data_IF_944952247257
#
_entry.id   IF_944952247257
#
_cell.length_a   1.000
_cell.length_b   1.000
_cell.length_c   1.000
_cell.angle_alpha   90.00
_cell.angle_beta   90.00
_cell.angle_gamma   90.00
#
_symmetry.space_group_name_H-M   'P 1'
#
loop_
_entity.id
_entity.type
_entity.pdbx_description
1 polymer ?
#
# COMPACT_ATOMS: atom_id res chain seq x y z
N UNK A 1 -27.07 -3.03 11.23
CA UNK A 1 -26.31 -1.62 10.01
C UNK A 1 -27.08 -1.59 8.52
N UNK A 2 -28.42 -0.77 7.91
CA UNK A 2 -27.96 -1.29 6.86
C UNK A 2 -27.48 0.16 5.79
N UNK A 3 -26.73 -0.55 5.12
CA UNK A 3 -25.91 0.36 4.30
C UNK A 3 -26.83 0.72 3.13
N UNK A 4 -27.54 2.03 3.13
CA UNK A 4 -28.01 2.93 2.52
C UNK A 4 -27.38 2.60 0.56
N UNK A 5 -28.36 1.66 -0.35
CA UNK A 5 -27.21 1.98 -1.60
C UNK A 5 -27.18 3.32 -2.10
N UNK A 6 -25.63 3.46 -2.85
CA UNK A 6 -25.46 4.80 -3.14
C UNK A 6 -26.58 5.32 -4.06
N UNK A 7 -26.63 6.54 -4.66
CA UNK A 7 -27.36 7.07 -5.25
C UNK A 7 -26.96 6.50 -6.74
N UNK A 8 -27.88 5.83 -7.25
CA UNK A 8 -27.32 4.83 -8.66
C UNK A 8 -26.82 5.95 -9.68
N UNK A 9 -27.59 7.50 -9.38
CA UNK A 9 -27.24 8.21 -10.75
C UNK A 9 -26.13 9.24 -10.63
N UNK A 10 -24.85 8.65 -10.69
CA UNK A 10 -23.85 9.87 -10.96
C UNK A 10 -23.91 10.39 -12.31
N UNK A 11 -24.32 11.54 -12.71
CA UNK A 11 -24.29 11.85 -14.02
C UNK A 11 -23.41 11.72 -15.36
N UNK A 12 -22.28 11.42 -14.49
CA UNK A 12 -20.93 10.54 -15.30
C UNK A 12 -20.82 9.26 -14.59
N UNK A 13 -21.05 8.08 -15.56
CA UNK A 13 -20.57 7.10 -14.71
C UNK A 13 -18.73 7.24 -14.84
N UNK A 14 -18.05 6.26 -13.75
CA UNK A 14 -16.77 5.63 -13.80
C UNK A 14 -15.94 5.51 -14.98
N UNK A 15 -15.07 6.19 -15.83
CA UNK A 15 -14.63 5.67 -16.91
C UNK A 15 -13.31 4.90 -16.71
N UNK A 16 -13.25 3.47 -16.58
CA UNK A 16 -12.22 3.02 -16.54
C UNK A 16 -11.42 2.90 -17.83
N UNK A 17 -9.93 4.18 -17.93
CA UNK A 17 -9.00 4.15 -18.44
C UNK A 17 -8.08 2.80 -18.73
N UNK A 18 -7.13 3.51 -19.56
CA UNK A 18 -6.40 1.67 -19.83
C UNK A 18 -4.77 2.54 -19.26
N UNK A 19 -4.12 2.16 -18.31
CA UNK A 19 -2.54 2.67 -17.96
C UNK A 19 -1.82 1.65 -19.41
N UNK A 20 -1.00 2.00 -19.55
CA UNK A 20 0.41 1.40 -20.07
C UNK A 20 1.25 -0.08 -19.21
N UNK A 21 1.33 0.86 -17.63
CA UNK A 21 1.67 -0.10 -16.92
C UNK A 21 1.02 -1.62 -17.09
N UNK A 22 -0.61 -1.68 -16.87
CA UNK A 22 -1.17 -2.80 -16.80
C UNK A 22 -1.34 -3.79 -17.94
N UNK A 23 -0.79 -3.43 -18.78
CA UNK A 23 -1.03 -4.02 -20.33
C UNK A 23 0.31 -5.28 -20.44
N UNK A 24 -0.17 -6.63 -20.78
CA UNK A 24 0.34 -7.59 -20.35
C UNK A 24 1.80 -7.48 -21.35
N UNK A 25 1.65 -6.65 -22.61
CA UNK A 25 3.14 -6.59 -23.49
C UNK A 25 3.09 -5.58 -22.89
N UNK A 26 3.49 -4.83 -21.94
CA UNK A 26 4.15 -3.77 -21.46
C UNK A 26 5.54 -4.18 -21.05
N UNK A 27 6.72 -3.61 -21.53
CA UNK A 27 7.85 -4.04 -21.32
C UNK A 27 8.31 -3.75 -19.70
N UNK A 28 8.85 -5.08 -19.45
CA UNK A 28 9.12 -5.00 -17.42
C UNK A 28 10.07 -3.38 -17.14
N UNK A 29 10.75 -3.13 -18.20
CA UNK A 29 11.40 -1.36 -17.68
C UNK A 29 10.37 -0.42 -17.79
N UNK A 30 9.65 -0.16 -18.77
CA UNK A 30 8.64 0.32 -18.13
C UNK A 30 7.91 0.65 -17.67
N UNK A 31 7.51 -0.62 -17.07
CA UNK A 31 6.68 -0.40 -15.89
C UNK A 31 7.10 -0.37 -14.22
N UNK A 32 8.68 -0.82 -14.90
CA UNK A 32 9.19 -0.39 -13.53
C UNK A 32 9.99 0.83 -13.34
N UNK A 33 9.87 1.59 -14.46
CA UNK A 33 10.22 3.09 -14.47
C UNK A 33 9.13 3.96 -14.17
N UNK A 34 8.04 3.31 -14.58
CA UNK A 34 6.74 4.53 -13.84
C UNK A 34 6.66 3.54 -11.92
N UNK A 35 6.77 2.41 -11.68
CA UNK A 35 6.93 2.16 -9.99
C UNK A 35 7.53 2.68 -9.82
N UNK A 36 8.87 3.46 -10.07
CA UNK A 36 10.13 4.16 -9.05
C UNK A 36 10.07 5.42 -9.10
N UNK A 37 9.18 6.28 -10.70
CA UNK A 37 8.44 7.51 -10.49
C UNK A 37 7.85 7.50 -10.05
N UNK A 38 6.86 7.02 -9.60
CA UNK A 38 5.24 7.12 -8.26
C UNK A 38 5.98 7.01 -7.00
N UNK A 39 7.57 5.95 -6.32
CA UNK A 39 7.63 6.07 -5.39
C UNK A 39 8.60 7.40 -4.69
N UNK A 40 8.88 8.51 -6.07
CA UNK A 40 9.77 9.74 -6.08
C UNK A 40 9.01 10.89 -5.63
N UNK A 41 7.47 10.71 -6.59
CA UNK A 41 6.70 11.25 -5.85
C UNK A 41 5.91 11.04 -4.74
N UNK A 42 5.37 10.20 -3.95
CA UNK A 42 5.33 9.51 -2.52
C UNK A 42 6.19 10.30 -1.88
N UNK A 43 7.91 10.11 -2.19
CA UNK A 43 8.56 10.78 -1.34
C UNK A 43 8.78 12.32 -1.28
N UNK A 44 8.58 12.99 -2.59
CA UNK A 44 9.02 14.05 -2.95
C UNK A 44 8.35 15.26 -2.06
N UNK A 45 9.20 15.84 -0.96
CA UNK A 45 9.18 16.94 -0.29
C UNK A 45 9.44 18.24 -1.37
N UNK A 46 8.57 19.63 -1.41
CA UNK A 46 8.70 20.54 -2.32
C UNK A 46 9.02 21.85 -0.77
N UNK A 47 10.10 22.14 -0.51
CA UNK A 47 10.41 23.43 0.39
C UNK A 47 9.76 24.47 -0.15
N UNK A 48 9.22 24.76 1.27
CA UNK A 48 8.12 26.09 1.60
C UNK A 48 6.80 25.94 0.75
N UNK A 49 6.66 24.90 0.06
CA UNK A 49 5.07 24.82 -0.43
C UNK A 49 4.50 23.29 -0.16
N UNK A 50 5.18 22.47 0.59
CA UNK A 50 4.70 21.25 0.91
C UNK A 50 4.86 21.26 2.57
N UNK A 51 3.38 20.34 3.30
CA UNK A 51 3.69 20.16 4.64
C UNK A 51 3.93 18.32 5.04
N UNK A 52 5.58 18.25 4.50
CA UNK A 52 6.17 17.23 4.65
C UNK A 52 5.90 16.58 2.87
N UNK A 53 5.82 15.17 2.58
CA UNK A 53 5.62 14.30 1.36
C UNK A 53 4.34 13.62 1.42
N UNK A 54 4.12 12.95 0.64
CA UNK A 54 2.69 12.46 0.85
C UNK A 54 2.92 11.61 1.67
N UNK A 55 3.83 10.22 1.87
CA UNK A 55 4.05 9.56 2.83
C UNK A 55 3.86 9.78 4.10
N UNK A 56 4.74 10.74 4.75
CA UNK A 56 4.27 11.45 5.88
C UNK A 56 2.99 11.89 6.23
N UNK A 57 2.18 12.74 5.21
CA UNK A 57 0.52 12.93 5.69
C UNK A 57 0.19 11.30 5.47
N UNK A 58 -0.03 10.09 5.01
CA UNK A 58 -0.02 9.04 4.62
C UNK A 58 0.31 8.13 6.38
N UNK A 59 1.13 8.92 7.11
CA UNK A 59 1.39 8.60 8.27
C UNK A 59 0.44 9.00 9.64
N UNK A 60 -0.21 10.01 9.49
CA UNK A 60 -1.21 10.26 10.12
C UNK A 60 -2.69 9.69 9.78
N UNK A 61 -2.94 9.13 8.67
CA UNK A 61 -4.04 8.24 8.87
C UNK A 61 -4.21 7.08 9.70
N UNK A 62 -2.72 6.62 9.86
CA UNK A 62 -2.18 5.19 10.35
C UNK A 62 -2.50 5.68 11.95
N UNK A 63 -2.03 6.82 12.50
CA UNK A 63 -2.01 7.01 13.78
C UNK A 63 -3.44 7.77 14.17
N UNK A 64 -4.03 8.06 13.25
CA UNK A 64 -6.10 8.70 13.36
C UNK A 64 -7.11 7.20 13.61
N UNK A 65 -6.14 6.39 12.72
CA UNK A 65 -7.34 4.75 12.61
C UNK A 65 -7.01 3.64 13.74
N UNK A 66 -5.32 3.46 13.76
CA UNK A 66 -5.28 2.30 14.60
C UNK A 66 -4.52 2.52 15.47
N UNK A 67 -5.05 1.74 16.26
CA UNK A 67 -4.49 1.85 17.63
C UNK A 67 -4.24 0.88 18.14
N UNK A 68 -2.27 1.15 18.71
CA UNK A 68 -1.71 0.13 19.23
C UNK A 68 -0.71 -0.34 18.05
N UNK A 69 -0.38 0.42 17.26
CA UNK A 69 0.22 0.54 16.02
C UNK A 69 1.46 -1.40 16.31
N UNK A 70 2.08 -0.71 16.87
CA UNK A 70 3.27 -2.02 17.42
C UNK A 70 2.63 -3.95 17.72
N UNK A 71 1.01 -4.00 17.88
CA UNK A 71 -0.11 -4.83 17.50
C UNK A 71 -0.15 -5.09 16.07
N UNK A 72 0.26 -4.52 15.26
CA UNK A 72 0.03 -4.75 13.48
C UNK A 72 1.40 -5.18 12.76
N UNK A 73 1.05 -6.04 11.95
CA UNK A 73 1.61 -6.37 10.50
C UNK A 73 0.98 -5.83 9.77
N UNK A 74 1.71 -4.80 8.88
CA UNK A 74 0.99 -4.11 7.78
C UNK A 74 1.62 -4.88 6.78
N UNK A 75 0.48 -5.28 5.48
CA UNK A 75 0.77 -5.36 3.93
C UNK A 75 0.29 -4.74 3.32
N UNK A 76 1.62 -3.81 2.42
CA UNK A 76 1.58 -3.02 1.40
C UNK A 76 1.00 -3.94 0.10
N UNK A 77 -0.16 -3.83 -0.66
CA UNK A 77 -0.89 -4.30 -1.75
C UNK A 77 -0.88 -3.46 -2.82
N UNK A 78 -0.08 -4.22 -4.04
CA UNK A 78 0.01 -3.07 -4.84
C UNK A 78 1.47 -2.38 -4.76
N UNK A 79 2.41 -3.01 -4.00
CA UNK A 79 3.61 -2.24 -3.67
C UNK A 79 3.94 -1.13 -4.12
N UNK A 80 4.44 -1.70 -5.97
CA UNK A 80 5.18 -1.34 -6.84
C UNK A 80 6.84 -1.36 -6.75
N UNK A 81 7.50 -0.49 -6.55
CA UNK A 81 8.51 -0.18 -6.27
C UNK A 81 9.27 -0.08 -4.75
N UNK A 82 7.89 -0.16 -4.11
CA UNK A 82 7.68 0.38 -2.54
C UNK A 82 7.11 1.34 -1.95
N UNK A 83 6.53 2.47 -2.71
CA UNK A 83 5.50 3.82 -2.71
C UNK A 83 5.75 4.04 -1.09
N UNK A 84 5.33 4.53 -1.00
CA UNK A 84 5.47 5.35 0.80
C UNK A 84 6.13 4.50 1.60
N UNK A 85 5.84 2.86 1.84
CA UNK A 85 6.20 2.24 2.51
C UNK A 85 7.44 2.37 3.73
N UNK A 86 8.52 2.72 2.31
CA UNK A 86 9.90 3.20 3.23
C UNK A 86 9.97 4.46 4.33
N UNK A 87 9.19 5.12 4.13
CA UNK A 87 8.93 6.83 5.27
C UNK A 87 7.77 6.25 6.10
N UNK A 88 6.56 5.54 5.84
CA UNK A 88 5.55 4.82 6.72
C UNK A 88 6.93 4.31 8.13
N UNK A 89 7.46 3.29 7.47
CA UNK A 89 7.80 2.60 8.38
C UNK A 89 9.03 3.15 9.41
N UNK A 90 9.98 4.24 8.93
CA UNK A 90 10.72 4.82 9.72
C UNK A 90 10.38 5.87 10.37
N UNK A 91 9.52 6.44 9.73
CA UNK A 91 8.46 7.85 10.79
C UNK A 91 7.45 7.35 11.80
N UNK A 92 6.92 5.96 11.51
CA UNK A 92 6.06 5.62 12.17
C UNK A 92 6.91 4.59 13.67
N UNK A 93 7.85 4.10 12.82
CA UNK A 93 8.99 2.92 13.90
C UNK A 93 9.98 4.14 15.72
N UNK A 94 9.72 4.88 14.87
CA UNK A 94 10.75 6.60 15.00
C UNK A 94 10.26 6.84 16.35
N UNK A 95 8.66 7.28 16.22
CA UNK A 95 7.63 7.32 17.35
C UNK A 95 7.42 6.33 18.10
N UNK A 96 7.32 4.82 17.67
CA UNK A 96 7.10 3.73 18.53
C UNK A 96 8.27 3.94 19.42
N UNK A 97 9.26 3.45 18.97
CA UNK A 97 10.68 3.46 19.78
C UNK A 97 10.95 4.39 20.95
N UNK A 98 10.17 5.96 20.69
CA UNK A 98 10.33 6.67 21.53
C UNK A 98 9.06 6.88 22.90
N UNK A 99 8.46 5.94 22.45
CA UNK A 99 7.27 5.24 23.24
C UNK A 99 7.90 4.49 24.17
N UNK A 100 8.98 3.42 23.76
CA UNK A 100 9.69 1.89 24.21
C UNK A 100 8.34 0.90 23.66
N UNK A 101 7.77 1.48 22.73
CA UNK A 101 6.99 -0.01 21.74
C UNK A 101 7.87 -0.64 21.06
N UNK A 102 7.45 -1.97 20.71
CA UNK A 102 7.96 -2.58 19.84
C UNK A 102 7.73 -2.06 18.35
N UNK A 103 8.21 -2.43 17.11
CA UNK A 103 8.21 -1.94 15.94
C UNK A 103 6.91 -2.69 15.24
N UNK A 104 6.28 -2.02 14.35
CA UNK A 104 5.25 -2.14 13.37
C UNK A 104 6.10 -2.90 12.59
N UNK A 105 5.71 -4.13 12.04
CA UNK A 105 6.59 -4.68 11.02
C UNK A 105 5.49 -4.78 9.32
N UNK A 106 6.40 -4.41 8.21
CA UNK A 106 5.89 -4.09 7.14
C UNK A 106 6.41 -5.06 5.94
N UNK A 107 5.35 -6.06 4.89
CA UNK A 107 5.77 -6.65 4.04
C UNK A 107 5.04 -6.05 2.64
N UNK A 108 6.04 -6.34 2.13
CA UNK A 108 5.39 -5.63 0.66
C UNK A 108 5.22 -7.05 -0.64
N UNK A 109 4.02 -6.35 -1.02
CA UNK A 109 3.18 -7.49 -2.43
C UNK A 109 2.82 -7.07 -3.61
N UNK A 110 2.71 -7.33 -4.60
CA UNK A 110 2.75 -7.05 -5.81
C UNK A 110 2.23 -8.04 -7.12
N UNK A 111 1.22 -7.89 -7.85
CA UNK A 111 0.78 -8.93 -9.28
C UNK A 111 2.31 -8.68 -9.44
N UNK A 112 3.12 -7.61 -9.83
CA UNK A 112 4.29 -7.03 -10.43
C UNK A 112 5.33 -6.72 -9.91
N UNK A 113 6.05 -8.10 -9.36
CA UNK A 113 7.13 -7.49 -8.37
C UNK A 113 8.16 -6.37 -8.63
N UNK A 114 8.37 -5.97 -8.12
CA UNK A 114 9.90 -5.37 -8.32
C UNK A 114 11.21 -5.20 -7.26
N UNK A 115 11.39 -6.87 -6.97
CA UNK A 115 12.37 -7.21 -6.26
C UNK A 115 13.51 -6.77 -5.58
N UNK A 116 14.06 -6.18 -6.84
CA UNK A 116 15.36 -5.64 -7.35
C UNK A 116 14.96 -4.30 -6.05
N UNK A 117 13.89 -3.69 -6.08
CA UNK A 117 13.80 -2.02 -5.00
C UNK A 117 14.01 -2.74 -4.00
N UNK A 118 12.79 -3.56 -3.91
CA UNK A 118 12.85 -4.25 -2.53
C UNK A 118 13.92 -4.36 -1.49
N UNK A 119 14.83 -5.64 -1.76
CA UNK A 119 15.92 -5.98 -1.81
C UNK A 119 16.58 -4.88 -1.55
N UNK A 120 16.67 -3.49 -2.05
CA UNK A 120 17.40 -2.27 -1.47
C UNK A 120 16.86 -2.16 -0.19
N UNK A 121 15.44 -1.60 -0.04
CA UNK A 121 14.61 -1.17 0.73
C UNK A 121 15.30 -2.35 2.27
N UNK A 122 14.92 -3.29 2.10
CA UNK A 122 14.95 -4.68 3.45
C UNK A 122 15.87 -4.44 3.81
N UNK A 123 17.32 -4.27 3.19
CA UNK A 123 18.66 -4.05 3.54
C UNK A 123 19.25 -3.20 4.47
N UNK A 124 18.00 -2.38 4.44
CA UNK A 124 18.14 -0.72 4.93
C UNK A 124 17.25 -0.34 5.97
N UNK A 125 16.01 -1.28 5.91
CA UNK A 125 15.06 -1.04 7.10
C UNK A 125 15.02 -3.04 7.27
N UNK A 126 15.42 -3.19 8.28
CA UNK A 126 15.08 -4.32 8.98
C UNK A 126 13.72 -4.72 9.41
N UNK A 127 12.88 -3.82 9.95
CA UNK A 127 11.54 -3.82 9.68
C UNK A 127 10.25 -4.34 7.94
N UNK A 128 11.00 -4.41 7.34
CA UNK A 128 10.61 -4.61 5.97
C UNK A 128 11.16 -5.71 5.34
N UNK A 129 9.70 -6.37 5.06
CA UNK A 129 10.18 -8.13 4.36
C UNK A 129 9.10 -8.23 2.99
N UNK A 130 9.16 -8.84 2.09
CA UNK A 130 8.23 -8.86 0.98
C UNK A 130 8.25 -10.22 0.48
N UNK A 131 7.37 -10.02 -0.41
CA UNK A 131 6.71 -11.19 -0.87
C UNK A 131 7.59 -11.76 -2.71
N UNK A 132 8.53 -12.85 -2.86
CA UNK A 132 8.84 -12.48 -4.51
C UNK A 132 8.55 -12.60 -5.60
N UNK A 133 7.45 -13.42 -5.30
CA UNK A 133 6.45 -14.07 -6.42
C UNK A 133 5.14 -12.88 -6.08
N UNK A 134 4.22 -13.23 -7.72
CA UNK A 134 2.97 -12.15 -7.55
C UNK A 134 2.02 -12.76 -6.83
N UNK A 135 1.42 -12.04 -6.30
CA UNK A 135 0.81 -11.92 -5.40
C UNK A 135 -0.86 -11.13 -5.82
N UNK A 136 -2.12 -11.78 -6.18
CA UNK A 136 -2.72 -11.62 -6.64
C UNK A 136 -3.90 -10.83 -5.31
N UNK A 137 -4.20 -9.38 -5.44
CA UNK A 137 -4.86 -8.95 -4.17
C UNK A 137 -6.15 -9.37 -3.53
N UNK A 138 -6.88 -10.06 -4.74
CA UNK A 138 -8.39 -10.89 -4.56
C UNK A 138 -8.04 -11.71 -3.90
N UNK A 139 -6.82 -12.46 -3.67
CA UNK A 139 -6.70 -13.73 -2.89
C UNK A 139 -5.40 -13.76 -2.11
N UNK A 140 -5.48 -12.95 -1.19
CA UNK A 140 -4.48 -12.69 -0.04
C UNK A 140 -4.96 -13.78 1.15
N UNK A 141 -4.32 -14.56 1.48
CA UNK A 141 -3.95 -15.36 2.58
C UNK A 141 -3.34 -14.16 4.01
N UNK A 142 -3.66 -14.38 5.17
CA UNK A 142 -3.05 -14.41 5.90
C UNK A 142 -1.65 -14.36 6.39
N UNK A 143 -0.67 -13.28 6.39
CA UNK A 143 0.86 -13.37 6.06
C UNK A 143 1.45 -13.26 7.51
N UNK A 144 0.81 -12.44 8.55
CA UNK A 144 1.47 -12.03 9.91
C UNK A 144 0.76 -12.75 10.79
N UNK A 145 1.81 -12.60 12.02
CA UNK A 145 1.59 -13.87 13.23
C UNK A 145 0.52 -12.49 14.03
N UNK A 146 1.25 -11.01 13.57
CA UNK A 146 0.31 -10.46 14.63
C UNK A 146 -1.15 -9.52 13.77
N UNK A 147 -1.51 -8.91 14.23
CA UNK A 147 -3.15 -8.37 13.91
C UNK A 147 -2.66 -8.06 12.31
N UNK A 148 -3.18 -7.96 11.42
CA UNK A 148 -3.03 -7.82 9.85
C UNK A 148 -3.53 -6.39 9.25
N UNK A 149 -3.23 -5.54 9.15
CA UNK A 149 -3.56 -4.08 8.23
C UNK A 149 -3.23 -4.29 6.91
N UNK A 150 -3.74 -4.24 6.14
CA UNK A 150 -4.04 -3.92 5.08
C UNK A 150 -3.96 -2.69 4.32
N UNK A 151 -3.23 -2.32 3.56
CA UNK A 151 -2.95 -0.78 2.84
C UNK A 151 -2.79 -0.89 1.10
N UNK A 152 -3.23 -0.24 0.73
CA UNK A 152 -3.77 0.35 -1.14
C UNK A 152 -3.60 1.63 -1.20
N UNK A 153 -2.32 1.65 -1.33
CA UNK A 153 -1.62 3.39 -1.19
C UNK A 153 -1.90 3.30 -3.27
N UNK A 154 -3.17 4.06 -3.70
CA UNK A 154 -3.60 4.99 -4.69
C UNK A 154 -3.56 4.07 -5.73
N UNK A 155 -4.06 2.69 -5.60
CA UNK A 155 -3.78 1.56 -6.58
C UNK A 155 -5.12 0.99 -7.19
N UNK A 156 -6.15 1.43 -6.52
CA UNK A 156 -8.12 1.80 -6.94
C UNK A 156 -8.22 1.86 -8.45
N UNK A 157 -7.40 2.34 -9.28
CA UNK A 157 -7.69 3.02 -10.19
C UNK A 157 -7.02 2.12 -11.99
N UNK A 158 -6.54 0.71 -11.29
CA UNK A 158 -5.80 -0.32 -12.07
C UNK A 158 -7.16 -1.14 -12.18
N UNK A 159 -8.22 -0.75 -11.64
CA UNK A 159 -9.46 -2.53 -10.76
C UNK A 159 -10.60 -1.57 -11.94
N UNK A 160 -11.11 -2.88 -11.96
CA UNK A 160 -12.35 -2.79 -12.64
C UNK A 160 -13.24 -3.23 -11.35
N UNK A 161 -14.76 -2.86 -11.23
CA UNK A 161 -15.83 -2.67 -10.08
C UNK A 161 -15.57 -4.48 -9.58
N UNK A 162 -15.31 -5.54 -10.11
CA UNK A 162 -15.22 -6.72 -10.00
C UNK A 162 -14.36 -6.99 -9.15
N UNK A 163 -12.95 -6.35 -9.39
CA UNK A 163 -11.73 -6.66 -9.19
C UNK A 163 -11.65 -5.67 -7.77
N UNK A 164 -11.84 -4.54 -7.62
CA UNK A 164 -11.98 -3.62 -6.25
C UNK A 164 -12.84 -4.62 -5.36
N UNK A 165 -13.83 -5.13 -5.92
CA UNK A 165 -15.07 -5.51 -4.78
C UNK A 165 -14.14 -6.78 -3.97
N UNK A 166 -13.49 -7.73 -5.05
CA UNK A 166 -12.75 -8.73 -4.79
C UNK A 166 -12.01 -8.48 -3.75
N UNK A 167 -11.02 -7.10 -4.19
CA UNK A 167 -9.60 -6.94 -3.21
C UNK A 167 -10.28 -6.88 -1.97
N UNK A 168 -11.45 -5.52 -2.11
CA UNK A 168 -12.20 -5.35 -0.50
C UNK A 168 -12.92 -6.43 0.13
N UNK A 169 -13.51 -7.41 -0.74
CA UNK A 169 -13.99 -8.45 0.52
C UNK A 169 -12.73 -9.76 0.25
N UNK A 170 -11.95 -9.73 -0.37
CA UNK A 170 -10.42 -10.42 0.71
C UNK A 170 -10.10 -9.61 2.02
N UNK A 171 -9.53 -8.41 1.92
CA UNK A 171 -9.21 -7.81 3.07
C UNK A 171 -10.14 -8.12 4.32
N UNK A 172 -11.80 -7.82 4.17
CA UNK A 172 -12.66 -7.97 5.03
C UNK A 172 -12.73 -9.38 5.78
N UNK A 173 -12.73 -10.37 4.88
CA UNK A 173 -12.61 -11.80 5.07
C UNK A 173 -11.75 -12.25 6.06
N UNK A 174 -10.09 -11.57 5.72
CA UNK A 174 -9.07 -12.25 6.12
C UNK A 174 -8.12 -11.45 7.22
N UNK A 175 -8.38 -10.24 7.04
CA UNK A 175 -7.44 -9.10 7.85
C UNK A 175 -8.25 -8.59 8.80
N UNK A 176 -7.43 -8.21 9.75
CA UNK A 176 -8.57 -7.28 10.74
C UNK A 176 -8.39 -5.49 10.80
N UNK A 177 -7.93 -5.07 9.74
CA UNK A 177 -7.93 -3.99 9.21
C UNK A 177 -7.41 -3.90 8.01
N UNK A 178 -8.03 -2.68 6.92
CA UNK A 178 -7.74 -2.13 5.49
C UNK A 178 -7.59 -0.83 5.91
N UNK A 179 -6.85 -0.15 4.94
CA UNK A 179 -6.88 1.44 4.39
C UNK A 179 -6.15 1.60 2.89
#
# INVERSE_FOLDING_TARGET
MKINPFPRNMPWPRSQFLEIGDQSWCPSWLHQHEQLSLTKLWNLKVPFWSRGSLATQACEVFKEHLQDLSSYTVLDICAGSGGPTPVLESELNRELEAQGKDPVQFILSDLYPHVEAWQRISKKQQNISYIETPVDARAVSRLGKKKECRIFNVCFHHFNDGDASGILKSAVESADAFM
#
